data_IF_374884853714
#
_entry.id   IF_374884853714
#
_cell.length_a   1.000
_cell.length_b   1.000
_cell.length_c   1.000
_cell.angle_alpha   90.00
_cell.angle_beta   90.00
_cell.angle_gamma   90.00
#
_symmetry.space_group_name_H-M   'P 1'
#
loop_
_entity.id
_entity.type
_entity.pdbx_description
1 polymer ?
#
# COMPACT_ATOMS: atom_id res chain seq x y z
N UNK A 1 -9.13 0.92 -12.81
CA UNK A 1 -9.37 0.46 -11.75
C UNK A 1 -9.63 0.90 -10.49
N UNK A 2 -9.70 0.61 -9.30
CA UNK A 2 -9.55 0.84 -7.99
C UNK A 2 -8.33 -0.27 -7.38
N UNK A 3 -8.18 0.46 -6.22
CA UNK A 3 -7.19 -0.79 -5.72
C UNK A 3 -8.29 -1.88 -5.11
N UNK A 4 -9.50 -1.54 -4.63
CA UNK A 4 -10.31 -2.76 -3.83
C UNK A 4 -10.58 -3.72 -4.87
N UNK A 5 -10.66 -3.51 -6.32
CA UNK A 5 -10.86 -4.16 -7.62
C UNK A 5 -9.97 -5.75 -7.83
N UNK A 6 -8.57 -5.30 -7.05
CA UNK A 6 -7.49 -6.25 -7.14
C UNK A 6 -6.60 -6.74 -5.51
N UNK A 7 -7.32 -6.03 -4.91
CA UNK A 7 -6.35 -6.43 -3.52
C UNK A 7 -7.47 -5.91 -2.06
N UNK A 8 -7.05 -7.08 -0.93
CA UNK A 8 -8.00 -6.30 0.17
C UNK A 8 -6.60 -5.45 0.54
N UNK A 9 -7.32 -4.40 1.24
CA UNK A 9 -7.18 -3.46 2.14
C UNK A 9 -7.29 -3.64 3.42
N UNK A 10 -6.24 -3.36 4.33
CA UNK A 10 -6.33 -3.12 6.26
C UNK A 10 -5.12 -1.39 6.39
N UNK A 11 -5.66 -1.20 7.07
CA UNK A 11 -5.14 0.09 7.75
C UNK A 11 -5.30 0.09 9.24
N UNK A 12 -3.74 0.07 9.78
CA UNK A 12 -3.83 0.17 11.26
C UNK A 12 -3.35 1.42 11.80
N UNK A 13 -3.70 2.08 13.08
CA UNK A 13 -3.44 3.23 13.62
C UNK A 13 -2.14 2.90 14.98
N UNK A 14 -1.22 3.40 14.39
CA UNK A 14 0.15 3.86 15.50
C UNK A 14 0.23 5.06 16.23
N UNK A 15 -0.78 5.54 16.71
CA UNK A 15 -0.80 6.95 17.33
C UNK A 15 -0.82 7.81 16.66
N UNK A 16 1.27 8.10 16.01
CA UNK A 16 1.33 9.67 14.94
C UNK A 16 1.59 8.81 14.14
N UNK A 17 1.45 7.40 13.64
CA UNK A 17 2.13 6.57 12.30
C UNK A 17 0.79 5.64 12.12
N UNK A 18 0.58 5.30 10.60
CA UNK A 18 -0.58 4.48 10.32
C UNK A 18 -0.04 3.60 9.34
N UNK A 19 -0.17 2.46 9.86
CA UNK A 19 0.01 1.30 8.47
C UNK A 19 -0.60 0.90 7.61
N UNK A 20 -0.51 0.25 6.45
CA UNK A 20 -1.46 0.33 5.24
C UNK A 20 -0.81 -1.13 4.91
N UNK A 21 -1.21 -2.17 4.73
CA UNK A 21 -1.24 -3.38 4.57
C UNK A 21 -2.44 -4.21 3.22
N UNK A 22 -1.91 -4.41 2.14
CA UNK A 22 -2.16 -5.04 0.68
C UNK A 22 -2.25 -6.05 0.62
N UNK A 23 -3.38 -7.16 0.12
CA UNK A 23 -2.73 -8.31 0.12
C UNK A 23 -3.82 -8.78 -1.47
N UNK A 24 -2.67 -8.88 -2.61
CA UNK A 24 -3.43 -8.90 -3.56
C UNK A 24 -4.05 -10.37 -3.97
N UNK A 25 -5.39 -9.94 -5.26
CA UNK A 25 -5.82 -11.80 -5.44
C UNK A 25 -5.49 -12.26 -5.91
N UNK A 26 -4.00 -11.93 -6.76
CA UNK A 26 -3.04 -12.53 -7.60
C UNK A 26 -2.08 -12.16 -7.92
N UNK A 27 -1.17 -13.32 -8.58
CA UNK A 27 0.44 -12.34 -9.10
C UNK A 27 0.29 -11.29 -10.08
N UNK A 28 -0.44 -11.58 -11.10
CA UNK A 28 -0.72 -10.30 -11.98
C UNK A 28 -0.97 -8.87 -11.24
N UNK A 29 -2.23 -9.10 -10.03
CA UNK A 29 -2.25 -8.12 -9.56
C UNK A 29 -1.29 -7.42 -8.61
N UNK A 30 -0.30 -8.60 -8.12
CA UNK A 30 0.54 -7.97 -7.22
C UNK A 30 1.89 -7.26 -7.78
N UNK A 31 1.87 -7.49 -9.00
CA UNK A 31 3.18 -6.86 -10.06
C UNK A 31 2.46 -5.45 -10.11
N UNK A 32 0.93 -5.08 -10.41
CA UNK A 32 0.53 -3.96 -10.32
C UNK A 32 0.42 -3.24 -9.49
N UNK A 33 0.70 -3.53 -8.18
CA UNK A 33 0.49 -3.05 -6.54
C UNK A 33 1.96 -2.59 -6.82
N UNK A 34 3.36 -3.93 -7.12
CA UNK A 34 4.24 -3.22 -6.84
C UNK A 34 5.04 -2.20 -7.68
N UNK A 35 4.30 -2.17 -9.10
CA UNK A 35 4.56 -0.83 -9.58
C UNK A 35 3.99 0.35 -9.55
N UNK A 36 2.78 0.45 -9.07
CA UNK A 36 1.88 1.58 -8.60
C UNK A 36 1.90 2.12 -7.53
N UNK A 37 2.41 1.02 -6.14
CA UNK A 37 2.07 1.27 -4.83
C UNK A 37 3.30 1.70 -4.26
N UNK A 38 3.95 3.09 -4.88
CA UNK A 38 5.44 3.43 -4.33
C UNK A 38 5.11 4.18 -3.14
N UNK A 39 6.43 4.26 -2.48
CA UNK A 39 6.25 5.63 -1.28
C UNK A 39 5.87 6.30 -1.50
N UNK A 40 6.52 6.85 -2.37
CA UNK A 40 6.52 8.55 -3.26
C UNK A 40 4.79 8.69 -3.75
N UNK A 41 3.82 7.63 -4.14
CA UNK A 41 2.66 7.99 -4.50
C UNK A 41 1.92 7.93 -3.18
N UNK A 42 2.43 7.23 -2.56
CA UNK A 42 1.30 7.05 -0.78
C UNK A 42 1.39 8.33 -0.09
N UNK A 43 2.67 8.68 -0.50
CA UNK A 43 3.19 10.24 0.45
C UNK A 43 2.26 11.01 -0.23
N UNK A 44 2.55 11.53 -1.32
CA UNK A 44 1.68 12.52 -2.43
C UNK A 44 0.03 12.18 -1.66
N UNK A 45 -0.36 11.17 -2.13
CA UNK A 45 -2.16 10.86 -1.79
C UNK A 45 -1.91 11.22 -0.29
N UNK A 46 -1.82 11.10 0.39
CA UNK A 46 -1.47 11.36 1.94
C UNK A 46 -1.52 12.58 2.76
N UNK A 47 -0.43 13.62 1.65
CA UNK A 47 -0.22 14.75 1.39
C UNK A 47 -0.84 15.78 2.81
N UNK A 48 -2.06 15.55 2.39
CA UNK A 48 -3.27 16.71 3.32
C UNK A 48 -2.96 16.35 4.58
N UNK A 49 -2.70 15.10 5.29
CA UNK A 49 -2.37 14.54 6.66
C UNK A 49 -1.28 14.93 7.14
N UNK A 50 -0.01 15.22 6.61
CA UNK A 50 1.03 15.86 6.79
C UNK A 50 1.86 14.73 7.14
N UNK A 51 1.99 13.68 6.63
CA UNK A 51 3.12 12.64 6.90
C UNK A 51 4.32 12.91 7.12
N UNK A 52 5.38 12.86 7.73
CA UNK A 52 7.02 12.82 7.63
C UNK A 52 7.50 11.96 6.55
N UNK A 53 6.93 10.51 6.12
CA UNK A 53 7.08 9.97 5.15
C UNK A 53 6.44 8.93 5.28
N UNK A 54 6.72 7.91 4.06
CA UNK A 54 5.80 6.51 4.01
C UNK A 54 7.79 5.72 3.43
N UNK A 55 7.25 4.07 4.20
CA UNK A 55 8.11 3.20 4.09
C UNK A 55 7.28 2.01 3.06
N UNK A 56 7.98 1.70 2.00
CA UNK A 56 7.12 0.39 1.23
C UNK A 56 8.04 -0.82 1.78
N UNK A 57 7.16 -2.20 2.55
CA UNK A 57 7.68 -3.24 2.14
C UNK A 57 7.16 -4.12 1.39
N UNK A 58 7.74 -5.00 1.00
CA UNK A 58 7.24 -5.81 -0.40
C UNK A 58 7.57 -7.33 0.50
N UNK A 59 5.82 -7.88 0.38
CA UNK A 59 6.01 -9.64 1.07
C UNK A 59 5.76 -10.66 -0.36
N UNK A 60 6.57 -11.00 -0.92
CA UNK A 60 6.19 -11.37 -2.59
C UNK A 60 5.69 -12.76 -2.47
N UNK A 61 5.96 -13.74 -0.92
CA UNK A 61 5.74 -14.89 -0.68
C UNK A 61 4.20 -15.00 -0.39
N UNK A 62 3.76 -13.85 -0.36
CA UNK A 62 2.40 -13.55 0.21
C UNK A 62 1.15 -12.88 -0.61
N UNK A 63 1.90 -12.11 -1.71
CA UNK A 63 1.67 -11.35 -2.93
C UNK A 63 1.36 -9.89 -2.15
N UNK A 64 1.75 -9.49 -1.34
CA UNK A 64 1.69 -8.74 -0.12
C UNK A 64 2.86 -7.62 -0.37
N UNK A 65 1.94 -6.21 0.29
CA UNK A 65 2.53 -4.96 0.65
C UNK A 65 2.67 -4.11 2.21
#
# INVERSE_FOLDING_TARGET
MKLRDIAHARSGDKGDSANIGLIAFDEYAYRILCEQVTAERVGQFFRALGPRGSTRYELPNLLAL
#
